data_IF_216769287094
#
_entry.id   IF_216769287094
#
_cell.length_a   1.000
_cell.length_b   1.000
_cell.length_c   1.000
_cell.angle_alpha   90.00
_cell.angle_beta   90.00
_cell.angle_gamma   90.00
#
_symmetry.space_group_name_H-M   'P 1'
#
loop_
_entity.id
_entity.type
_entity.pdbx_description
1 polymer ?
#
# COMPACT_ATOMS: atom_id res chain seq x y z
N UNK A 1 18.52 13.73 -11.15
CA UNK A 1 18.41 12.45 -11.77
C UNK A 1 17.74 11.60 -10.74
N UNK A 2 17.59 11.78 -9.32
CA UNK A 2 16.67 10.91 -8.72
C UNK A 2 15.18 10.65 -9.35
N UNK A 3 14.67 11.91 -9.64
CA UNK A 3 13.14 11.47 -10.32
C UNK A 3 13.03 10.77 -11.29
N UNK A 4 14.22 10.58 -12.23
CA UNK A 4 14.11 9.69 -12.79
C UNK A 4 14.28 8.13 -13.20
N UNK A 5 14.59 7.72 -11.59
CA UNK A 5 14.25 6.24 -11.14
C UNK A 5 13.34 5.69 -11.16
N UNK A 6 12.53 4.71 -11.70
CA UNK A 6 11.51 4.29 -11.95
C UNK A 6 10.71 3.78 -10.87
N UNK A 7 11.36 3.13 -9.70
CA UNK A 7 11.20 3.43 -8.01
C UNK A 7 10.74 4.24 -7.39
N UNK A 8 10.89 5.46 -7.96
CA UNK A 8 11.20 6.53 -7.21
C UNK A 8 9.31 7.41 -7.80
N UNK A 9 8.27 7.51 -6.91
CA UNK A 9 7.16 8.39 -7.31
C UNK A 9 7.72 9.89 -6.54
N UNK A 10 6.67 10.73 -7.48
CA UNK A 10 7.51 12.09 -7.12
C UNK A 10 6.16 12.42 -6.26
N UNK A 11 6.00 13.29 -5.35
CA UNK A 11 5.16 13.56 -4.21
C UNK A 11 5.32 15.28 -4.50
N UNK A 12 4.16 16.33 -4.00
CA UNK A 12 4.39 17.81 -3.35
C UNK A 12 4.34 17.61 -1.86
N UNK A 13 5.14 18.27 -1.07
CA UNK A 13 4.79 18.61 0.36
C UNK A 13 4.76 19.86 0.20
N UNK A 14 3.85 20.58 -0.22
CA UNK A 14 3.63 21.85 -0.39
C UNK A 14 4.56 22.87 -0.69
N UNK A 15 3.90 24.44 -0.99
CA UNK A 15 4.72 25.73 -1.69
C UNK A 15 5.98 25.99 -0.34
N UNK A 16 5.31 26.45 0.57
CA UNK A 16 6.10 27.23 1.97
C UNK A 16 6.04 26.18 3.03
N UNK A 17 5.79 25.20 2.89
CA UNK A 17 5.85 23.91 4.24
C UNK A 17 4.52 24.73 5.13
N UNK A 18 3.56 25.14 4.84
CA UNK A 18 2.52 25.35 6.13
C UNK A 18 2.60 24.46 7.61
N UNK A 19 2.60 24.83 8.54
CA UNK A 19 2.08 24.22 9.74
C UNK A 19 0.75 23.84 10.04
N UNK A 20 -0.06 24.37 9.42
CA UNK A 20 -1.95 24.67 10.11
C UNK A 20 -2.46 24.99 8.94
N UNK A 21 -2.98 23.77 8.23
CA UNK A 21 -3.39 24.19 6.81
C UNK A 21 -5.03 24.47 6.83
N UNK A 22 -5.56 24.82 8.10
CA UNK A 22 -6.74 25.85 8.23
C UNK A 22 -6.58 27.65 8.19
N UNK A 23 -5.13 27.59 8.57
CA UNK A 23 -4.80 29.53 8.81
C UNK A 23 -4.63 29.57 7.41
N UNK A 24 -4.03 28.56 6.47
CA UNK A 24 -3.79 28.63 4.60
C UNK A 24 -4.78 28.75 4.24
N UNK A 25 -6.21 28.58 4.55
CA UNK A 25 -7.52 28.63 3.91
C UNK A 25 -7.70 29.85 4.40
N UNK A 26 -7.63 30.48 5.36
CA UNK A 26 -8.00 31.72 5.83
C UNK A 26 -7.16 32.91 4.99
N UNK A 27 -5.93 32.11 4.36
CA UNK A 27 -4.91 33.21 3.79
C UNK A 27 -3.52 34.20 4.69
N UNK A 28 -3.93 33.37 5.80
CA UNK A 28 -2.86 33.36 7.19
C UNK A 28 -2.15 32.91 6.99
N UNK A 29 -0.57 33.88 7.52
CA UNK A 29 0.60 32.85 7.92
C UNK A 29 0.72 32.77 9.42
N UNK A 30 0.28 31.27 10.05
CA UNK A 30 0.14 31.18 11.52
C UNK A 30 1.86 30.42 11.49
N UNK A 31 2.75 31.14 12.64
CA UNK A 31 4.13 30.79 12.64
C UNK A 31 3.46 29.50 13.77
N UNK A 32 4.64 28.49 13.48
CA UNK A 32 4.18 27.04 14.47
C UNK A 32 5.93 27.63 15.59
N UNK A 33 5.56 27.30 16.81
CA UNK A 33 6.60 27.67 17.98
C UNK A 33 7.68 26.28 17.11
N UNK A 34 7.83 25.66 15.96
CA UNK A 34 8.66 24.39 15.89
C UNK A 34 9.36 25.19 14.50
N UNK A 35 9.06 26.52 14.12
CA UNK A 35 9.74 27.11 13.29
C UNK A 35 10.05 26.46 11.38
N UNK A 36 8.86 25.48 11.40
CA UNK A 36 9.69 24.68 9.84
C UNK A 36 8.40 25.19 9.10
N UNK A 37 8.06 26.70 9.10
CA UNK A 37 7.21 27.05 7.96
C UNK A 37 7.90 28.01 7.37
N UNK A 38 8.36 27.93 5.83
CA UNK A 38 8.92 29.47 5.37
C UNK A 38 7.59 30.46 5.28
N UNK A 39 8.44 31.84 5.52
CA UNK A 39 7.67 32.96 5.20
C UNK A 39 8.26 33.85 4.24
N UNK A 40 8.08 33.68 2.91
CA UNK A 40 8.33 34.47 2.13
C UNK A 40 8.11 35.77 2.19
N UNK A 41 8.25 36.71 2.39
CA UNK A 41 8.11 38.22 2.44
C UNK A 41 6.97 38.26 1.06
N UNK A 42 5.94 39.17 1.60
CA UNK A 42 4.70 39.42 0.73
C UNK A 42 4.00 38.53 0.22
N UNK A 43 4.53 37.27 0.53
CA UNK A 43 3.33 36.52 0.39
C UNK A 43 2.42 35.94 1.13
N UNK A 44 1.11 35.67 0.51
CA UNK A 44 -0.55 35.47 1.17
C UNK A 44 -0.36 34.26 1.19
N UNK A 45 -0.71 33.25 1.57
CA UNK A 45 -0.90 31.71 1.13
C UNK A 45 -2.47 31.29 0.62
N UNK A 46 -2.28 30.69 0.43
CA UNK A 46 -3.45 30.09 -0.53
C UNK A 46 -3.62 28.17 -0.95
N UNK A 47 -4.65 27.55 -0.55
CA UNK A 47 -4.38 26.84 -0.94
C UNK A 47 -3.95 26.14 -2.25
N UNK A 48 -4.46 26.93 -3.05
CA UNK A 48 -4.12 26.93 -4.47
C UNK A 48 -2.81 26.79 -4.73
N UNK A 49 -2.10 27.60 -4.74
CA UNK A 49 -1.00 27.80 -4.39
C UNK A 49 0.12 26.75 -3.12
N UNK A 50 -0.41 26.54 -2.34
CA UNK A 50 0.18 25.01 -1.42
C UNK A 50 0.04 24.22 -2.37
N UNK A 51 -1.08 24.08 -2.91
CA UNK A 51 -1.28 22.50 -3.72
C UNK A 51 -0.63 22.53 -4.61
N UNK A 52 -1.48 23.29 -5.41
CA UNK A 52 -1.06 23.01 -6.87
C UNK A 52 -0.16 23.84 -7.83
N UNK A 53 -0.05 24.95 -7.09
CA UNK A 53 1.20 25.54 -7.63
C UNK A 53 2.67 24.97 -7.39
N UNK A 54 2.87 24.27 -6.21
CA UNK A 54 4.03 23.54 -5.78
C UNK A 54 4.20 22.50 -6.91
N UNK A 55 2.76 21.34 -6.68
CA UNK A 55 2.87 20.50 -8.06
C UNK A 55 3.04 20.70 -9.33
N UNK A 56 2.62 21.89 -9.69
CA UNK A 56 3.05 21.99 -10.99
C UNK A 56 4.32 22.76 -11.71
N UNK A 57 4.99 23.44 -9.89
CA UNK A 57 6.43 23.79 -10.36
C UNK A 57 7.51 22.84 -10.17
N UNK A 58 6.73 21.35 -9.48
CA UNK A 58 7.98 20.75 -9.44
C UNK A 58 7.66 19.59 -11.04
N UNK A 59 6.43 19.60 -11.73
CA UNK A 59 5.95 18.97 -13.17
C UNK A 59 6.81 19.68 -13.92
N UNK A 60 7.24 20.60 -14.14
CA UNK A 60 7.43 21.82 -15.04
C UNK A 60 8.75 21.95 -15.31
N UNK A 61 9.33 21.53 -13.76
CA UNK A 61 10.42 22.32 -13.66
C UNK A 61 11.46 20.96 -13.36
N UNK A 62 11.11 20.61 -12.38
CA UNK A 62 11.94 19.36 -11.72
C UNK A 62 11.81 17.93 -12.23
N UNK A 63 10.49 17.23 -12.80
CA UNK A 63 9.96 15.78 -13.09
C UNK A 63 10.61 15.50 -13.98
N UNK A 64 11.05 14.79 -14.83
CA UNK A 64 11.36 14.27 -16.28
C UNK A 64 9.96 14.05 -16.86
N UNK A 65 9.89 14.17 -18.41
CA UNK A 65 9.09 14.13 -18.99
C UNK A 65 8.10 12.83 -18.71
N UNK A 66 6.96 12.84 -18.55
CA UNK A 66 5.90 11.93 -18.65
C UNK A 66 5.27 11.43 -17.38
N UNK A 67 6.29 11.73 -16.83
CA UNK A 67 6.39 11.40 -15.20
C UNK A 67 5.39 11.92 -14.04
N UNK A 68 4.17 11.36 -13.63
CA UNK A 68 3.21 12.24 -12.82
C UNK A 68 3.86 12.59 -11.57
N UNK A 69 3.29 14.04 -10.90
CA UNK A 69 3.84 14.06 -9.73
C UNK A 69 1.73 14.09 -8.95
N UNK A 70 1.40 13.40 -9.07
CA UNK A 70 -0.07 12.93 -8.49
C UNK A 70 -0.36 12.43 -6.51
N UNK A 71 1.12 12.92 -6.21
CA UNK A 71 0.66 12.55 -4.46
C UNK A 71 1.06 13.97 -3.91
N UNK A 72 0.11 13.90 -2.95
CA UNK A 72 0.48 15.46 -1.89
C UNK A 72 0.54 14.93 -0.64
N UNK A 73 1.71 15.11 0.23
CA UNK A 73 1.89 15.29 1.70
C UNK A 73 1.85 15.93 1.91
N UNK A 74 0.91 15.81 2.54
CA UNK A 74 0.67 17.05 3.89
C UNK A 74 1.87 17.66 5.11
N UNK A 75 1.89 18.62 5.26
CA UNK A 75 3.13 19.12 5.66
C UNK A 75 2.56 19.75 7.59
N UNK A 76 3.39 20.11 8.00
CA UNK A 76 3.23 20.77 9.51
C UNK A 76 2.28 19.57 10.38
N UNK A 77 1.11 20.09 11.19
CA UNK A 77 0.17 18.91 11.54
C UNK A 77 -0.59 18.07 11.11
N UNK A 78 -0.49 18.01 9.70
CA UNK A 78 -0.82 17.45 8.33
C UNK A 78 -2.52 16.83 8.47
N UNK A 79 -3.12 18.26 9.01
CA UNK A 79 -4.34 17.91 9.55
C UNK A 79 -5.80 19.07 8.14
N UNK A 80 -5.33 18.61 7.00
CA UNK A 80 -5.85 19.49 5.65
C UNK A 80 -7.33 19.90 5.90
N UNK A 81 -7.98 20.88 5.26
CA UNK A 81 -9.09 21.24 5.72
C UNK A 81 -10.35 20.34 4.50
N UNK A 82 -11.41 20.32 4.89
CA UNK A 82 -12.22 19.37 3.23
C UNK A 82 -11.91 20.42 2.09
N UNK A 83 -11.65 22.08 2.32
CA UNK A 83 -11.75 22.64 1.15
C UNK A 83 -10.24 22.00 0.26
N UNK A 84 -9.06 21.70 1.21
CA UNK A 84 -7.88 21.39 1.01
C UNK A 84 -7.81 19.99 -0.14
N UNK A 85 -9.02 19.52 0.96
CA UNK A 85 -9.05 18.15 0.64
C UNK A 85 -9.58 18.12 -0.92
N UNK A 86 -10.70 18.69 -1.54
CA UNK A 86 -11.34 18.92 -2.31
C UNK A 86 -10.31 19.47 -3.53
N UNK A 87 -9.12 20.30 -3.39
CA UNK A 87 -8.48 20.98 -4.52
C UNK A 87 -7.57 19.46 -4.83
N UNK A 88 -7.08 19.00 -3.50
CA UNK A 88 -6.05 17.22 -4.69
C UNK A 88 -7.16 16.66 -5.04
N UNK A 89 -8.82 16.06 -4.76
CA UNK A 89 -9.40 15.31 -5.90
C UNK A 89 -9.88 16.31 -6.54
N UNK A 90 -9.87 17.27 -6.90
CA UNK A 90 -10.49 17.88 -8.44
C UNK A 90 -9.01 18.27 -8.92
N UNK A 91 -7.86 18.14 -8.81
CA UNK A 91 -7.10 17.52 -9.50
C UNK A 91 -6.51 16.15 -9.96
N UNK A 92 -7.71 14.96 -9.76
CA UNK A 92 -7.10 13.69 -9.45
C UNK A 92 -5.31 13.31 -8.96
N UNK A 93 -5.22 14.34 -7.94
CA UNK A 93 -4.41 13.82 -6.85
C UNK A 93 -4.84 12.68 -5.71
N UNK A 94 -3.85 12.15 -5.19
CA UNK A 94 -3.92 11.56 -3.62
C UNK A 94 -3.05 12.55 -2.74
N UNK A 95 -3.50 11.31 -1.42
CA UNK A 95 -2.90 12.64 -0.36
C UNK A 95 -2.49 12.13 1.15
N UNK A 96 -1.83 11.82 1.25
CA UNK A 96 -1.75 11.53 2.55
C UNK A 96 -0.54 12.49 3.31
N UNK A 97 -0.83 11.52 4.95
CA UNK A 97 0.35 12.15 6.34
C UNK A 97 0.19 12.77 7.23
N UNK A 98 0.14 12.56 8.73
CA UNK A 98 -0.74 12.86 9.65
C UNK A 98 -0.81 11.03 10.32
N UNK A 99 -1.75 11.54 11.19
CA UNK A 99 -1.77 9.69 11.88
C UNK A 99 -0.52 9.95 13.15
N UNK A 100 -0.51 9.08 14.03
CA UNK A 100 0.36 9.02 15.30
C UNK A 100 0.60 7.47 15.41
N UNK A 101 0.83 6.72 14.81
CA UNK A 101 1.14 5.05 15.16
C UNK A 101 2.76 4.87 15.48
N UNK A 102 2.91 4.87 16.98
CA UNK A 102 4.48 4.74 16.89
C UNK A 102 3.95 3.76 18.98
N UNK A 103 4.15 2.01 18.42
CA UNK A 103 4.65 1.29 19.19
C UNK A 103 5.79 0.50 19.27
N UNK A 104 5.84 0.98 20.75
CA UNK A 104 7.45 0.72 20.86
C UNK A 104 7.62 -0.20 22.43
N UNK A 105 8.46 -0.69 22.86
CA UNK A 105 8.76 -1.68 24.25
C UNK A 105 7.96 -0.81 25.22
N UNK A 106 8.05 0.78 25.48
CA UNK A 106 7.86 1.35 26.39
C UNK A 106 6.12 1.70 26.54
N UNK A 107 5.65 1.56 25.53
CA UNK A 107 4.51 1.88 25.21
C UNK A 107 3.65 0.83 24.11
N UNK A 108 3.69 -0.31 24.34
CA UNK A 108 3.34 -1.70 23.55
C UNK A 108 1.98 -1.74 23.69
N UNK A 109 0.60 -0.98 23.17
CA UNK A 109 -0.81 -0.73 23.44
C UNK A 109 -1.27 -0.43 21.79
N UNK A 110 -2.61 -1.62 21.54
CA UNK A 110 -3.12 -0.70 20.26
C UNK A 110 -3.46 0.67 20.08
N UNK A 111 -3.67 1.41 21.43
CA UNK A 111 -4.14 2.92 21.61
C UNK A 111 -2.87 3.51 20.77
N UNK A 112 -1.46 2.99 20.40
CA UNK A 112 -0.46 3.51 20.10
C UNK A 112 -0.82 3.15 18.47
N UNK A 113 -1.69 2.55 17.98
CA UNK A 113 -2.40 2.83 16.40
C UNK A 113 -2.95 3.78 15.91
N UNK A 114 -2.96 4.42 15.24
CA UNK A 114 -3.91 5.33 14.77
C UNK A 114 -4.67 4.45 13.93
N UNK A 115 -5.77 5.06 13.59
CA UNK A 115 -6.54 4.67 12.18
C UNK A 115 -6.31 4.98 10.89
N UNK A 116 -6.96 4.35 9.73
CA UNK A 116 -6.39 4.15 8.42
C UNK A 116 -6.28 5.58 8.04
N UNK A 117 -7.53 6.75 8.13
CA UNK A 117 -7.55 8.04 8.23
C UNK A 117 -8.61 8.55 9.11
N UNK A 118 -9.35 10.11 8.60
CA UNK A 118 -10.18 10.87 9.46
C UNK A 118 -11.10 11.65 8.37
N UNK A 119 -12.17 11.49 8.79
CA UNK A 119 -13.07 12.15 7.66
C UNK A 119 -13.15 13.99 7.70
N UNK A 120 -12.67 14.60 7.47
CA UNK A 120 -12.51 16.05 6.94
C UNK A 120 -13.87 16.62 6.33
N UNK A 121 -14.81 17.09 7.43
CA UNK A 121 -16.30 16.87 6.38
C UNK A 121 -16.75 15.99 5.65
N UNK A 122 -17.07 16.03 4.16
CA UNK A 122 -17.66 14.72 3.26
C UNK A 122 -15.59 14.11 2.50
N UNK A 123 -14.92 14.78 2.91
CA UNK A 123 -13.67 13.41 2.34
C UNK A 123 -13.16 12.94 3.42
N UNK A 124 -12.21 12.58 3.03
CA UNK A 124 -11.78 11.43 3.69
C UNK A 124 -9.91 11.68 3.61
N UNK A 125 -9.32 11.84 4.82
CA UNK A 125 -7.79 11.69 4.85
C UNK A 125 -7.03 10.50 4.85
N UNK A 126 -6.08 10.22 4.34
CA UNK A 126 -5.53 9.26 4.65
C UNK A 126 -4.31 9.23 5.67
N UNK A 127 -4.25 8.79 6.33
CA UNK A 127 -2.75 9.09 7.44
C UNK A 127 -1.83 7.93 6.93
N UNK A 128 -0.43 8.67 6.94
CA UNK A 128 0.55 7.83 7.17
C UNK A 128 0.97 6.48 7.71
N UNK A 129 0.66 5.35 7.38
CA UNK A 129 1.10 4.04 8.26
C UNK A 129 1.48 3.88 9.55
N UNK A 130 2.57 4.68 9.67
CA UNK A 130 3.62 4.88 10.59
C UNK A 130 4.37 6.11 10.45
N UNK A 131 4.85 6.51 12.24
CA UNK A 131 5.18 7.70 12.11
C UNK A 131 7.04 8.35 11.44
N UNK A 132 6.78 8.89 11.22
CA UNK A 132 8.14 9.48 11.30
C UNK A 132 9.46 9.62 12.03
N UNK A 133 11.16 9.87 11.99
CA UNK A 133 11.78 9.99 12.60
C UNK A 133 11.93 10.53 13.76
N UNK A 134 11.17 11.99 13.89
CA UNK A 134 11.10 13.11 14.89
C UNK A 134 10.90 12.33 15.99
N UNK A 135 9.67 11.65 15.96
CA UNK A 135 8.99 10.95 17.57
C UNK A 135 9.77 9.91 18.30
N UNK A 136 11.16 9.54 17.23
CA UNK A 136 11.88 8.58 17.85
C UNK A 136 13.44 8.89 18.18
N UNK A 137 13.73 10.47 17.98
CA UNK A 137 14.85 11.27 17.77
C UNK A 137 14.64 12.61 18.61
N UNK A 138 13.52 12.54 19.66
CA UNK A 138 13.14 13.57 20.47
C UNK A 138 13.06 15.19 19.62
N UNK A 139 12.28 14.93 18.32
CA UNK A 139 12.23 16.23 17.07
C UNK A 139 13.62 16.24 16.61
N UNK A 140 14.49 15.57 16.53
CA UNK A 140 15.77 15.71 15.90
C UNK A 140 16.89 16.61 16.55
N UNK A 141 16.50 16.24 18.04
CA UNK A 141 17.67 16.78 19.13
C UNK A 141 18.67 15.86 19.57
N UNK A 142 18.21 14.69 19.47
CA UNK A 142 18.96 13.33 20.01
C UNK A 142 17.96 12.19 20.39
N UNK A 143 18.30 11.24 20.39
CA UNK A 143 19.39 10.63 19.78
C UNK A 143 18.94 9.96 18.45
N UNK A 144 20.51 10.58 17.53
CA UNK A 144 20.82 10.16 16.50
C UNK A 144 20.28 8.97 15.37
N UNK A 145 20.98 8.41 16.62
CA UNK A 145 20.02 6.51 15.63
C UNK A 145 18.80 6.32 16.09
N UNK A 146 17.84 6.81 17.03
CA UNK A 146 17.32 6.61 17.88
C UNK A 146 15.88 6.24 16.62
N UNK A 147 15.64 6.57 15.09
CA UNK A 147 14.68 5.94 14.27
C UNK A 147 14.66 4.40 13.92
N UNK A 148 15.92 4.20 14.50
CA UNK A 148 16.33 2.21 14.85
C UNK A 148 15.05 1.98 15.74
N UNK A 149 14.54 2.50 16.34
CA UNK A 149 13.44 1.90 16.93
C UNK A 149 12.16 1.43 16.36
N UNK A 150 11.74 1.86 15.01
CA UNK A 150 10.67 2.06 13.96
C UNK A 150 10.63 0.50 13.67
N UNK A 151 11.96 0.17 14.02
CA UNK A 151 11.71 -1.62 13.80
C UNK A 151 10.78 -1.83 15.10
N UNK A 152 10.71 -1.63 16.34
CA UNK A 152 9.83 -2.04 17.59
C UNK A 152 8.36 -2.29 16.82
N UNK A 153 8.15 -0.77 16.09
CA UNK A 153 6.57 -0.40 15.67
C UNK A 153 6.54 -1.68 14.47
N UNK A 154 7.64 -1.76 13.67
CA UNK A 154 6.85 -2.83 12.59
C UNK A 154 6.41 -4.25 12.73
N UNK A 155 7.29 -4.58 14.46
CA UNK A 155 7.43 -5.97 14.64
C UNK A 155 6.02 -6.03 15.25
N UNK A 156 5.37 -4.97 16.60
CA UNK A 156 4.13 -4.77 17.01
C UNK A 156 2.89 -4.43 16.52
N UNK A 157 2.90 -4.03 15.23
CA UNK A 157 2.15 -3.78 14.27
C UNK A 157 2.02 -5.50 13.18
N UNK A 158 3.36 -5.93 13.25
CA UNK A 158 3.07 -6.89 12.53
C UNK A 158 2.57 -8.40 12.83
N UNK A 159 2.21 -9.22 13.86
CA UNK A 159 1.98 -10.02 14.33
C UNK A 159 0.55 -10.08 15.30
N UNK A 160 -0.02 -10.60 15.80
CA UNK A 160 -0.20 -11.74 14.52
C UNK A 160 -0.76 -11.98 13.06
N UNK A 161 -1.12 -10.75 13.04
CA UNK A 161 -0.92 -10.10 11.26
C UNK A 161 -1.08 -8.87 11.37
N UNK A 162 -0.58 -8.43 10.41
CA UNK A 162 -0.15 -7.10 9.90
C UNK A 162 -1.33 -6.01 9.74
N UNK A 163 -1.35 -5.14 11.26
CA UNK A 163 -2.13 -4.07 11.12
C UNK A 163 -1.53 -2.83 10.44
N UNK A 164 -0.45 -2.30 9.91
CA UNK A 164 0.13 -1.08 9.62
C UNK A 164 0.91 -1.82 8.53
N UNK A 165 0.93 -1.32 7.40
CA UNK A 165 2.31 -1.81 6.29
C UNK A 165 3.68 -1.10 7.18
N UNK A 166 4.84 -1.72 6.73
CA UNK A 166 5.86 -0.91 6.82
C UNK A 166 5.96 0.23 5.79
N UNK A 167 6.33 1.13 6.80
CA UNK A 167 6.28 2.73 6.11
C UNK A 167 7.89 3.20 6.89
N UNK A 168 8.65 3.23 5.96
CA UNK A 168 10.08 3.72 6.38
C UNK A 168 9.94 5.69 6.37
N UNK A 169 9.57 6.72 7.04
CA UNK A 169 8.95 7.72 6.94
C UNK A 169 10.06 8.20 7.22
N UNK A 170 10.92 9.59 6.91
CA UNK A 170 12.03 10.20 7.30
C UNK A 170 11.82 11.18 6.63
N UNK A 171 12.86 12.40 7.04
CA UNK A 171 13.50 13.57 6.58
C UNK A 171 14.51 13.33 5.69
N UNK A 172 15.56 13.68 4.36
CA UNK A 172 16.63 13.74 4.09
C UNK A 172 17.64 14.11 4.61
N UNK A 173 17.63 15.55 5.90
CA UNK A 173 18.57 15.58 6.29
C UNK A 173 19.02 14.42 7.80
N UNK A 174 18.02 13.19 7.84
CA UNK A 174 18.63 11.87 8.76
C UNK A 174 20.16 11.38 8.09
N UNK A 175 20.18 12.20 6.61
CA UNK A 175 21.64 11.46 6.11
C UNK A 175 22.42 12.27 6.71
N UNK A 176 22.32 13.55 7.38
CA UNK A 176 23.25 14.15 7.49
C UNK A 176 24.08 13.96 9.01
N UNK A 177 23.80 13.40 9.46
CA UNK A 177 24.55 12.48 10.87
C UNK A 177 24.66 11.16 10.32
N UNK A 178 25.92 10.69 10.81
CA UNK A 178 26.59 9.34 10.63
C UNK A 178 25.28 8.55 11.25
N UNK A 179 25.58 8.54 12.73
CA UNK A 179 24.41 7.70 13.39
C UNK A 179 22.87 7.88 13.33
N UNK A 180 22.59 9.00 12.26
CA UNK A 180 21.08 8.73 11.78
C UNK A 180 20.92 7.85 10.73
N UNK A 181 22.60 7.91 9.35
CA UNK A 181 22.51 7.32 8.40
C UNK A 181 22.44 5.77 8.84
N UNK A 182 23.89 5.49 9.66
CA UNK A 182 23.29 3.94 9.97
C UNK A 182 22.15 3.32 10.54
N UNK A 183 21.43 4.08 10.93
CA UNK A 183 20.10 3.45 11.97
C UNK A 183 18.81 3.59 10.28
N UNK A 184 18.88 4.92 9.77
CA UNK A 184 17.60 4.52 8.39
C UNK A 184 18.61 3.03 7.69
N UNK A 185 20.09 2.70 7.69
CA UNK A 185 20.13 1.83 6.80
C UNK A 185 19.68 0.39 7.41
N UNK A 186 19.87 0.48 8.89
CA UNK A 186 19.46 -1.03 9.76
C UNK A 186 17.65 -1.21 9.26
N UNK A 187 16.84 0.04 9.40
CA UNK A 187 15.65 0.41 8.93
C UNK A 187 15.38 -0.32 7.75
N UNK A 188 16.07 -0.39 6.76
CA UNK A 188 15.97 -0.54 5.48
C UNK A 188 16.27 -2.40 5.49
N UNK A 189 17.86 -2.27 6.13
CA UNK A 189 17.66 -4.04 5.97
C UNK A 189 16.68 -4.83 6.31
N UNK A 190 16.08 -4.34 7.77
CA UNK A 190 15.02 -4.91 8.38
C UNK A 190 13.59 -5.03 7.38
N UNK A 191 13.15 -3.97 6.75
CA UNK A 191 12.66 -4.35 5.71
C UNK A 191 12.13 -4.70 4.41
N UNK A 192 13.69 -4.54 4.45
CA UNK A 192 14.07 -5.50 2.40
C UNK A 192 14.31 -7.65 3.63
N UNK A 193 14.26 -7.45 4.51
CA UNK A 193 14.14 -9.20 4.69
C UNK A 193 12.93 -9.39 5.27
N UNK A 194 11.70 -8.90 5.24
CA UNK A 194 10.66 -9.49 5.64
C UNK A 194 9.75 -9.87 3.85
N UNK A 195 8.96 -10.66 4.21
CA UNK A 195 8.45 -10.41 2.75
C UNK A 195 6.99 -10.18 2.73
N UNK A 196 7.19 -9.23 2.02
CA UNK A 196 6.13 -7.96 1.58
C UNK A 196 6.24 -7.66 0.18
N UNK A 197 4.96 -7.08 -0.13
CA UNK A 197 4.29 -6.54 -1.28
C UNK A 197 5.08 -5.22 -1.45
N UNK A 198 5.94 -4.71 -2.41
CA UNK A 198 6.71 -3.06 -2.27
C UNK A 198 5.07 -2.59 -3.28
N UNK A 199 4.70 -1.45 -2.64
CA UNK A 199 3.83 -0.73 -3.12
C UNK A 199 4.07 1.40 -3.26
N UNK A 200 3.81 1.93 -4.05
CA UNK A 200 4.12 3.33 -4.29
C UNK A 200 2.86 3.70 -3.28
N UNK A 201 3.53 4.74 -2.40
CA UNK A 201 2.52 5.97 -1.44
C UNK A 201 1.03 5.62 -2.13
N UNK A 202 1.40 6.27 -3.40
CA UNK A 202 -0.19 6.36 -4.21
C UNK A 202 -1.18 4.77 -4.54
N UNK A 203 -0.43 4.41 -4.40
CA UNK A 203 -0.84 2.94 -4.15
C UNK A 203 -1.46 2.48 -3.23
N UNK A 204 -0.93 3.04 -1.74
CA UNK A 204 -1.30 3.01 -0.72
C UNK A 204 -2.55 3.74 -0.83
N UNK A 205 -2.14 4.75 -0.80
CA UNK A 205 -3.95 5.39 -0.60
C UNK A 205 -4.77 5.10 -1.16
N UNK A 206 -4.88 4.91 -2.36
CA UNK A 206 -5.77 4.36 -3.48
C UNK A 206 -6.24 3.12 -2.60
N UNK A 207 -5.57 1.97 -2.07
CA UNK A 207 -6.41 1.01 -1.26
C UNK A 207 -6.68 1.52 0.03
N UNK A 208 -5.96 2.20 0.55
CA UNK A 208 -6.74 2.88 2.39
C UNK A 208 -8.07 3.52 2.00
N UNK A 209 -8.19 4.45 0.71
CA UNK A 209 -9.60 5.15 0.22
C UNK A 209 -10.56 3.94 -0.40
N UNK A 210 -10.18 3.09 -1.05
CA UNK A 210 -11.41 1.59 -0.86
C UNK A 210 -11.79 0.97 0.07
N UNK A 211 -10.89 1.12 1.01
CA UNK A 211 -11.54 0.78 2.42
C UNK A 211 -12.83 1.08 2.44
N UNK A 212 -13.68 2.12 2.38
CA UNK A 212 -14.73 3.01 2.64
C UNK A 212 -15.60 2.56 1.54
N UNK A 213 -15.53 2.12 0.23
CA UNK A 213 -16.46 2.06 -0.80
C UNK A 213 -16.50 0.84 -1.03
N UNK A 214 -15.34 -0.16 -0.55
CA UNK A 214 -15.80 -1.51 -0.71
C UNK A 214 -16.60 -2.03 -0.11
N UNK A 215 -17.99 -2.88 -1.03
CA UNK A 215 -19.26 -3.50 -0.57
C UNK A 215 -18.88 -5.14 -0.68
N UNK A 216 -19.29 -5.72 0.88
CA UNK A 216 -19.31 -7.27 0.82
C UNK A 216 -20.89 -7.33 1.40
N UNK A 217 -21.35 -8.03 0.48
CA UNK A 217 -22.76 -8.91 0.57
C UNK A 217 -22.91 -10.34 0.53
N UNK A 218 -23.74 -10.56 0.91
CA UNK A 218 -24.50 -11.61 0.91
C UNK A 218 -25.50 -12.24 0.12
N UNK A 219 -25.66 -13.13 -1.33
CA UNK A 219 -27.28 -13.85 -1.80
C UNK A 219 -27.98 -13.79 -0.52
N UNK A 220 -29.54 -13.62 -1.35
CA UNK A 220 -30.49 -13.84 -0.34
C UNK A 220 -30.78 -15.20 -0.13
N UNK A 221 -30.48 -16.00 -0.79
CA UNK A 221 -30.34 -17.34 -0.47
C UNK A 221 -29.40 -17.71 0.11
N UNK A 222 -28.36 -16.79 0.94
CA UNK A 222 -27.61 -16.98 1.84
C UNK A 222 -26.14 -17.92 1.12
N UNK A 223 -26.01 -18.28 0.17
CA UNK A 223 -25.24 -19.44 -0.35
C UNK A 223 -23.85 -18.61 -0.97
N UNK A 224 -23.75 -17.64 -1.56
CA UNK A 224 -23.05 -16.75 -2.06
C UNK A 224 -22.43 -15.37 -1.24
N UNK A 225 -21.13 -15.11 -1.45
CA UNK A 225 -20.83 -13.84 -0.77
C UNK A 225 -20.70 -12.99 -2.32
N UNK A 226 -20.33 -11.72 -2.57
CA UNK A 226 -20.95 -10.58 -2.98
C UNK A 226 -20.27 -9.53 -3.18
N UNK A 227 -18.81 -9.14 -4.13
CA UNK A 227 -17.61 -8.05 -3.68
C UNK A 227 -18.23 -7.27 -4.44
N UNK A 228 -17.92 -6.18 -4.59
CA UNK A 228 -18.68 -4.93 -5.28
C UNK A 228 -17.18 -3.79 -5.40
N UNK A 229 -17.03 -3.29 -5.87
CA UNK A 229 -15.82 -1.81 -6.12
C UNK A 229 -14.72 -2.27 -5.09
N UNK A 230 -14.24 -3.34 -5.59
CA UNK A 230 -13.15 -3.91 -4.81
C UNK A 230 -11.63 -3.47 -6.20
N UNK A 231 -11.53 -2.24 -6.58
CA UNK A 231 -10.86 -1.42 -7.55
C UNK A 231 -9.38 -1.73 -7.19
N UNK A 232 -8.91 -1.63 -5.63
CA UNK A 232 -7.91 -1.40 -5.34
C UNK A 232 -7.49 -2.51 -3.81
N UNK A 233 -8.55 -2.52 -3.26
CA UNK A 233 -8.62 -3.71 -2.11
C UNK A 233 -8.76 -5.13 -2.47
N UNK A 234 -7.50 -5.21 -2.77
CA UNK A 234 -7.69 -7.43 -3.75
C UNK A 234 -7.84 -7.85 -2.38
N UNK A 235 -7.84 -8.26 -0.87
CA UNK A 235 -7.85 -9.09 -0.87
C UNK A 235 -8.71 -8.97 0.82
N UNK A 236 -9.01 -10.07 0.52
CA UNK A 236 -10.41 -10.11 1.71
C UNK A 236 -9.94 -11.51 2.63
N UNK A 237 -10.08 -10.99 4.11
CA UNK A 237 -10.24 -12.38 5.05
C UNK A 237 -11.54 -12.90 5.20
N UNK A 238 -11.18 -14.20 5.03
CA UNK A 238 -12.25 -15.22 5.68
C UNK A 238 -11.84 -16.02 6.52
N UNK A 239 -12.48 -15.97 7.47
CA UNK A 239 -12.28 -16.88 9.21
C UNK A 239 -12.13 -17.71 8.70
N UNK A 240 -11.55 -18.79 9.53
CA UNK A 240 -10.97 -20.61 9.28
C UNK A 240 -12.14 -21.00 9.57
N UNK A 241 -13.11 -20.70 10.53
CA UNK A 241 -14.05 -21.36 10.93
C UNK A 241 -15.65 -21.20 9.38
N UNK A 242 -15.56 -20.43 8.19
CA UNK A 242 -16.14 -20.42 7.48
C UNK A 242 -15.86 -21.48 6.52
N UNK A 243 -14.20 -21.91 6.30
CA UNK A 243 -14.53 -22.75 5.65
C UNK A 243 -13.75 -22.31 4.19
N UNK A 244 -13.72 -22.68 3.14
CA UNK A 244 -12.43 -22.33 1.87
C UNK A 244 -13.32 -21.69 0.93
N UNK A 245 -13.03 -20.84 -0.30
CA UNK A 245 -13.56 -20.09 -0.95
C UNK A 245 -13.62 -21.52 -2.29
N UNK A 246 -14.84 -21.65 -2.88
CA UNK A 246 -15.37 -22.46 -3.99
C UNK A 246 -14.81 -22.02 -5.25
N UNK A 247 -13.58 -21.87 -5.32
CA UNK A 247 -12.72 -21.39 -6.43
C UNK A 247 -13.45 -21.82 -8.15
N UNK A 248 -13.94 -22.85 -8.02
CA UNK A 248 -14.71 -23.65 -8.84
C UNK A 248 -15.85 -22.93 -9.81
N UNK A 249 -16.69 -22.32 -8.83
CA UNK A 249 -17.57 -21.77 -8.99
C UNK A 249 -17.72 -19.77 -8.98
N UNK A 250 -16.33 -19.78 -8.33
CA UNK A 250 -16.17 -17.91 -8.00
C UNK A 250 -16.00 -17.38 -9.16
N UNK A 251 -16.34 -16.39 -9.10
CA UNK A 251 -16.22 -15.34 -10.37
C UNK A 251 -15.28 -14.23 -9.63
N UNK A 252 -13.83 -13.30 -10.73
CA UNK A 252 -13.20 -12.74 -9.89
C UNK A 252 -12.45 -12.53 -8.49
N UNK A 253 -12.30 -13.85 -8.40
CA UNK A 253 -11.24 -14.84 -7.51
C UNK A 253 -10.20 -15.93 -7.95
N UNK A 254 -8.90 -15.14 -7.73
CA UNK A 254 -7.75 -15.93 -8.58
C UNK A 254 -6.80 -17.26 -7.49
N UNK A 255 -7.47 -16.83 -6.19
CA UNK A 255 -6.96 -18.12 -5.27
C UNK A 255 -7.02 -17.50 -3.54
N UNK A 256 -6.36 -18.25 -2.86
CA UNK A 256 -6.25 -17.65 -1.52
C UNK A 256 -4.74 -18.60 -1.07
N UNK A 257 -4.22 -17.49 0.14
CA UNK A 257 -3.53 -18.47 0.90
C UNK A 257 -3.94 -18.37 2.77
N UNK A 258 -3.98 -19.77 2.75
CA UNK A 258 -3.92 -20.33 4.21
C UNK A 258 -2.83 -19.47 5.22
N UNK A 259 -3.86 -18.81 6.13
CA UNK A 259 -2.74 -18.46 7.25
C UNK A 259 -3.47 -18.36 8.20
N UNK A 260 -2.95 -18.34 9.95
CA UNK A 260 -2.93 -18.72 11.08
C UNK A 260 -4.18 -18.10 11.08
N UNK A 261 -4.56 -16.62 11.47
CA UNK A 261 -5.60 -15.70 11.54
C UNK A 261 -7.19 -16.01 10.82
N UNK A 262 -7.04 -17.10 9.74
CA UNK A 262 -7.84 -17.31 8.36
C UNK A 262 -7.38 -17.81 7.05
N UNK A 263 -7.90 -17.50 5.77
CA UNK A 263 -7.98 -17.27 4.43
C UNK A 263 -7.67 -16.17 3.83
N UNK A 264 -6.70 -15.96 3.18
CA UNK A 264 -6.97 -14.70 2.20
C UNK A 264 -7.03 -14.65 0.60
N UNK A 265 -8.40 -14.46 0.75
CA UNK A 265 -8.80 -14.47 -0.84
C UNK A 265 -8.22 -13.27 -1.89
N UNK A 266 -7.40 -13.48 -2.90
CA UNK A 266 -6.97 -12.70 -4.14
C UNK A 266 -8.48 -12.30 -5.24
N UNK A 267 -8.42 -11.46 -4.82
CA UNK A 267 -9.50 -10.66 -5.71
C UNK A 267 -8.84 -10.18 -7.05
N UNK A 268 -9.08 -10.89 -8.32
CA UNK A 268 -8.79 -10.23 -9.60
C UNK A 268 -9.33 -9.72 -10.17
N UNK A 269 -10.61 -9.05 -9.61
CA UNK A 269 -11.53 -8.16 -10.60
C UNK A 269 -12.26 -7.19 -9.43
N UNK A 270 -12.72 -5.97 -9.54
CA UNK A 270 -13.39 -5.18 -8.87
C UNK A 270 -14.71 -5.97 -8.54
N UNK A 271 -15.20 -6.51 -8.97
CA UNK A 271 -16.48 -7.96 -8.68
C UNK A 271 -16.25 -8.60 -8.37
N UNK A 272 -16.48 -9.61 -7.33
CA UNK A 272 -16.25 -10.65 -7.20
C UNK A 272 -17.53 -11.40 -6.37
N UNK A 273 -17.39 -12.79 -6.72
CA UNK A 273 -18.93 -13.55 -6.24
C UNK A 273 -17.89 -15.13 -6.02
N UNK A 274 -18.46 -15.78 -4.40
CA UNK A 274 -18.03 -16.80 -4.13
C UNK A 274 -18.52 -17.91 -3.56
N UNK A 275 -18.97 -18.80 -3.39
CA UNK A 275 -19.48 -19.76 -2.53
C UNK A 275 -18.41 -20.55 -1.57
N UNK A 276 -18.89 -20.95 -0.33
CA UNK A 276 -17.98 -22.15 0.58
C UNK A 276 -18.03 -22.79 0.52
N UNK A 277 -16.94 -23.44 0.77
CA UNK A 277 -17.02 -25.18 1.01
C UNK A 277 -16.26 -25.34 2.57
N UNK A 278 -16.43 -26.96 2.44
CA UNK A 278 -16.08 -27.51 3.87
C UNK A 278 -14.36 -27.76 3.76
N UNK A 279 -14.11 -27.98 2.43
CA UNK A 279 -12.89 -28.73 2.03
C UNK A 279 -12.06 -27.97 1.60
N UNK A 280 -10.60 -28.26 1.53
CA UNK A 280 -9.96 -27.11 0.34
C UNK A 280 -10.23 -27.70 -1.32
N UNK A 281 -10.06 -26.37 -1.89
CA UNK A 281 -10.68 -27.09 -3.23
C UNK A 281 -9.28 -27.00 -3.78
N UNK A 282 -9.71 -28.47 -5.02
CA UNK A 282 -8.48 -29.34 -5.57
C UNK A 282 -7.91 -27.90 -7.30
N UNK A 283 -8.80 -26.80 -7.39
CA UNK A 283 -8.46 -26.20 -8.40
C UNK A 283 -7.30 -25.63 -8.38
N UNK A 284 -6.31 -25.55 -9.56
CA UNK A 284 -5.30 -24.54 -9.48
C UNK A 284 -5.99 -23.10 -9.31
N UNK A 285 -5.04 -22.75 -8.59
CA UNK A 285 -4.80 -21.32 -8.22
C UNK A 285 -3.81 -20.60 -7.79
N UNK A 286 -3.74 -19.02 -7.59
CA UNK A 286 -2.86 -18.42 -7.24
C UNK A 286 -3.00 -18.27 -5.41
N UNK A 287 -1.55 -19.29 -4.93
CA UNK A 287 -1.42 -18.58 -3.75
C UNK A 287 -1.20 -18.18 -3.10
N UNK A 288 -0.04 -17.02 -3.43
CA UNK A 288 0.73 -16.10 -3.17
C UNK A 288 1.14 -14.85 -4.57
N UNK A 289 1.44 -13.97 -4.48
CA UNK A 289 2.49 -13.29 -5.10
C UNK A 289 2.86 -11.77 -4.60
N UNK A 290 4.26 -11.72 -4.61
CA UNK A 290 4.78 -9.89 -4.46
C UNK A 290 4.57 -9.37 -5.40
N UNK A 291 3.62 -9.46 -6.75
CA UNK A 291 2.66 -8.63 -7.37
C UNK A 291 1.33 -8.61 -7.64
N UNK A 292 0.68 -7.34 -7.70
CA UNK A 292 -0.91 -7.63 -7.97
C UNK A 292 -1.05 -7.97 -9.22
N UNK A 293 -2.60 -8.51 -9.01
CA UNK A 293 -3.20 -9.22 -10.26
C UNK A 293 -4.04 -8.36 -10.91
N UNK A 294 -3.03 -7.50 -12.80
CA UNK A 294 -3.96 -6.84 -13.11
C UNK A 294 -5.54 -7.23 -14.04
N UNK A 295 -5.30 -8.63 -14.89
CA UNK A 295 -5.87 -9.35 -15.12
C UNK A 295 -6.29 -10.76 -14.98
N UNK A 296 -7.52 -11.25 -14.94
CA UNK A 296 -7.28 -12.38 -15.16
C UNK A 296 -8.47 -13.29 -15.81
N UNK A 297 -8.16 -14.37 -16.38
CA UNK A 297 -9.74 -15.22 -17.26
C UNK A 297 -9.30 -16.65 -16.31
N UNK A 298 -10.30 -17.52 -16.55
CA UNK A 298 -10.46 -18.44 -16.00
C UNK A 298 -11.48 -19.20 -16.42
N UNK A 299 -11.07 -20.26 -17.46
CA UNK A 299 -12.25 -21.14 -18.75
C UNK A 299 -11.82 -22.41 -19.09
N UNK A 300 -12.72 -23.04 -18.68
CA UNK A 300 -12.22 -24.22 -18.32
C UNK A 300 -10.84 -24.82 -17.52
N UNK A 301 -10.39 -25.75 -18.72
CA UNK A 301 -8.68 -26.50 -18.26
C UNK A 301 -7.92 -25.04 -18.10
N UNK A 302 -7.98 -23.86 -18.63
CA UNK A 302 -7.07 -22.81 -18.39
C UNK A 302 -7.47 -21.54 -17.19
N UNK A 303 -6.26 -21.41 -16.61
CA UNK A 303 -5.83 -20.19 -15.84
C UNK A 303 -5.05 -19.25 -16.34
N UNK A 304 -5.23 -18.21 -16.53
CA UNK A 304 -4.04 -16.61 -17.86
C UNK A 304 -4.47 -15.85 -15.93
N UNK A 305 -3.58 -15.41 -15.94
CA UNK A 305 -3.22 -14.46 -14.78
C UNK A 305 -2.23 -13.13 -15.25
N UNK A 306 -2.42 -12.03 -15.72
CA UNK A 306 -1.48 -10.52 -15.74
C UNK A 306 -1.14 -10.10 -14.35
N UNK A 307 0.21 -10.63 -13.83
CA UNK A 307 0.99 -10.26 -12.87
C UNK A 307 1.78 -9.40 -12.79
N UNK A 308 1.54 -8.28 -12.44
CA UNK A 308 2.58 -6.86 -12.23
C UNK A 308 3.20 -6.53 -10.70
N UNK A 309 4.62 -6.33 -10.81
CA UNK A 309 5.60 -5.94 -8.82
C UNK A 309 6.32 -4.73 -9.79
N UNK A 310 6.98 -4.13 -8.74
CA UNK A 310 7.54 -3.56 -8.36
C UNK A 310 9.01 -3.85 -8.56
N UNK A 311 9.28 -4.94 -8.20
CA UNK A 311 10.46 -6.06 -8.20
C UNK A 311 10.53 -7.29 -8.78
N UNK A 312 11.02 -7.63 -9.22
CA UNK A 312 11.24 -9.14 -9.63
C UNK A 312 10.41 -10.11 -9.37
N UNK A 313 9.30 -10.37 -10.08
CA UNK A 313 8.15 -11.27 -9.74
C UNK A 313 8.26 -12.66 -9.09
N UNK A 314 7.96 -12.66 -7.99
CA UNK A 314 7.98 -14.22 -6.99
C UNK A 314 6.39 -14.71 -6.83
N UNK A 315 6.28 -15.71 -7.39
CA UNK A 315 4.96 -15.99 -6.98
C UNK A 315 4.48 -17.47 -6.50
N UNK A 316 3.26 -18.17 -6.07
CA UNK A 316 3.43 -19.62 -5.91
C UNK A 316 1.75 -19.74 -6.44
N UNK A 317 2.08 -21.20 -7.31
CA UNK A 317 0.85 -21.45 -7.51
C UNK A 317 0.19 -23.18 -6.56
N UNK A 318 -0.88 -23.02 -6.60
CA UNK A 318 -1.25 -24.14 -5.75
C UNK A 318 -1.93 -25.23 -6.86
N UNK A 319 -1.87 -26.39 -6.49
CA UNK A 319 -3.11 -27.48 -7.33
C UNK A 319 -2.43 -27.47 -8.83
N UNK A 320 -0.92 -27.40 -8.99
CA UNK A 320 -0.88 -27.89 -10.70
C UNK A 320 -0.32 -28.84 -10.99
N UNK A 321 -0.13 -29.80 -10.14
CA UNK A 321 0.55 -30.65 -10.72
C UNK A 321 0.16 -32.03 -12.08
N UNK A 322 -1.10 -31.36 -12.18
CA UNK A 322 -1.71 -31.95 -13.36
C UNK A 322 -1.43 -30.71 -14.87
N UNK A 323 -0.88 -29.75 -14.50
CA UNK A 323 -0.99 -28.60 -15.42
C UNK A 323 0.77 -28.15 -15.86
N UNK A 324 0.61 -27.69 -17.05
CA UNK A 324 1.77 -27.20 -17.51
C UNK A 324 1.54 -25.37 -17.25
N UNK A 325 2.58 -24.90 -17.12
CA UNK A 325 2.47 -23.18 -16.28
C UNK A 325 3.87 -22.66 -17.76
N UNK A 326 3.34 -21.84 -18.26
CA UNK A 326 4.23 -20.60 -19.12
C UNK A 326 3.94 -19.68 -18.26
N UNK A 327 4.93 -18.48 -18.73
CA UNK A 327 5.00 -16.85 -18.72
C UNK A 327 5.45 -16.50 -20.08
N UNK A 328 4.35 -16.16 -20.35
CA UNK A 328 4.66 -15.01 -22.06
C UNK A 328 5.10 -15.80 -23.12
N UNK A 329 4.28 -17.47 -23.25
CA UNK A 329 4.96 -18.22 -23.98
C UNK A 329 5.84 -19.54 -23.60
N UNK A 330 6.47 -19.09 -22.60
CA UNK A 330 7.75 -20.05 -22.30
C UNK A 330 7.25 -20.66 -21.14
N UNK A 331 7.43 -22.05 -20.85
CA UNK A 331 7.37 -22.58 -20.40
C UNK A 331 8.27 -22.49 -18.89
N UNK A 332 7.37 -22.84 -17.68
CA UNK A 332 7.91 -22.57 -16.77
C UNK A 332 8.50 -23.77 -15.51
N UNK A 333 9.34 -23.74 -14.84
CA UNK A 333 9.84 -24.97 -14.07
C UNK A 333 9.70 -24.21 -12.40
N UNK A 334 9.07 -24.57 -11.16
CA UNK A 334 9.00 -24.24 -10.31
C UNK A 334 10.37 -24.53 -9.68
N UNK A 335 11.09 -23.73 -8.83
CA UNK A 335 12.11 -23.64 -8.21
C UNK A 335 12.25 -24.23 -6.56
N UNK A 336 11.04 -24.34 -6.60
CA UNK A 336 11.01 -25.71 -5.57
C UNK A 336 9.30 -25.93 -5.38
N UNK A 337 9.02 -26.71 -4.70
CA UNK A 337 8.09 -27.55 -4.67
C UNK A 337 7.47 -27.79 -3.16
N UNK A 338 6.98 -27.57 -2.29
CA UNK A 338 5.79 -27.86 -0.95
C UNK A 338 4.62 -28.57 -1.18
N UNK A 339 4.13 -29.80 -1.57
CA UNK A 339 3.39 -30.19 -1.35
C UNK A 339 2.18 -29.75 -2.28
N UNK A 340 1.18 -29.22 -2.45
CA UNK A 340 0.52 -29.06 -3.68
C UNK A 340 1.22 -27.52 -3.80
N UNK A 341 1.95 -27.02 -3.10
CA UNK A 341 2.21 -25.53 -3.86
C UNK A 341 3.52 -25.46 -4.62
N UNK A 342 3.71 -25.03 -5.49
CA UNK A 342 4.61 -24.79 -6.93
C UNK A 342 5.31 -23.01 -6.82
N UNK A 343 6.96 -22.95 -6.42
CA UNK A 343 7.21 -21.63 -6.48
C UNK A 343 7.72 -20.96 -7.49
N UNK A 344 7.71 -20.30 -8.02
CA UNK A 344 8.23 -19.55 -9.24
C UNK A 344 8.91 -18.04 -8.63
N UNK A 345 9.73 -17.82 -9.86
CA UNK A 345 10.83 -16.35 -9.68
C UNK A 345 10.63 -16.22 -10.91
N UNK A 346 10.62 -14.62 -11.42
CA UNK A 346 11.29 -14.17 -12.64
C UNK A 346 12.18 -13.26 -12.54
N UNK A 347 13.21 -12.86 -13.53
CA UNK A 347 13.75 -11.12 -13.20
C UNK A 347 12.49 -10.12 -14.12
N UNK A 348 11.91 -10.73 -14.93
CA UNK A 348 10.87 -9.41 -15.27
C UNK A 348 9.83 -9.09 -14.05
N UNK A 349 9.71 -8.05 -14.39
CA UNK A 349 8.46 -7.18 -13.07
C UNK A 349 7.10 -7.34 -13.45
N UNK A 350 6.87 -7.59 -14.85
CA UNK A 350 5.28 -8.19 -15.28
C UNK A 350 5.25 -9.75 -16.18
N UNK A 351 4.54 -10.61 -15.77
CA UNK A 351 4.66 -11.40 -16.98
C UNK A 351 3.11 -11.95 -16.84
N UNK A 352 2.48 -12.52 -18.08
CA UNK A 352 1.08 -13.11 -17.98
C UNK A 352 1.52 -14.77 -17.82
N UNK A 353 1.00 -15.17 -16.61
CA UNK A 353 1.26 -16.49 -16.26
C UNK A 353 -0.27 -17.16 -17.17
N UNK A 354 0.31 -18.31 -17.62
CA UNK A 354 -0.55 -19.07 -18.09
C UNK A 354 -0.55 -20.66 -17.85
N UNK A 355 -1.88 -21.18 -17.18
CA UNK A 355 -1.79 -22.73 -16.23
C UNK A 355 -3.03 -23.32 -17.90
N UNK A 356 -2.53 -24.51 -17.99
CA UNK A 356 -3.37 -25.46 -18.86
C UNK A 356 -3.24 -27.19 -18.01
N UNK A 357 -4.46 -27.19 -17.68
CA UNK A 357 -4.51 -28.12 -17.09
C UNK A 357 -5.37 -29.70 -17.60
N UNK A 358 -4.66 -30.56 -17.61
CA UNK A 358 -5.39 -31.75 -17.76
C UNK A 358 -6.71 -31.82 -17.77
N UNK A 359 -7.79 -32.27 -18.00
CA UNK A 359 -9.30 -32.70 -17.66
C UNK A 359 -8.85 -34.02 -16.19
N UNK A 360 -9.43 -34.15 -15.72
CA UNK A 360 -8.99 -35.39 -14.98
C UNK A 360 -10.55 -36.18 -15.11
#
# INVERSE_FOLDING_TARGET
RMFALPHVEIASHSYTHPFFWDSVERGEVRESLQGYSLAPKGYVPSLQREILGSSEYIRSRLAPPGKPVGLMLWTGDASPTEAALDIVDAAGMVQMNGGYTVATRNYASLAAVSALGSWQGRRFHVHAPIMNENVYTNLWTGPFYGFERVIETFDYTGAPRRLKPINIYYHTYSASKRAALDALHKVYRHALAQDVHPVFPSEYVRIAMNFNDLVLARSLDGQRYLVRNASHLRTLRLPTELGYPDLAAASGVAGYTAGPEGRYLHLAADQASFGLLPTAPAAPALSSSNGRIAAMTRYGDRLVLDLRAHVPLEFVLANIDHCTASADGKTLKPYRRDAALSHFRLTAHAATIELRCRLA
#
